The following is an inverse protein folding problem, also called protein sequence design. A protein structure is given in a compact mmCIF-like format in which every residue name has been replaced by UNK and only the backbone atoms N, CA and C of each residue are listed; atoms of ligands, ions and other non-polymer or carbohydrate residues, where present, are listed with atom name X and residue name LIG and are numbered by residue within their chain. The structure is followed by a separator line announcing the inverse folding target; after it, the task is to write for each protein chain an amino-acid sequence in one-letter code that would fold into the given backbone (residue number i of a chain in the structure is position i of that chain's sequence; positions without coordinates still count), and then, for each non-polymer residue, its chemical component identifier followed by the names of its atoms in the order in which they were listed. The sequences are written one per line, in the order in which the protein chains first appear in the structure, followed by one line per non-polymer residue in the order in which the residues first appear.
data_IF_507447494643
#
_entry.id   IF_507447494643
#
_cell.length_a   1.000
_cell.length_b   1.000
_cell.length_c   1.000
_cell.angle_alpha   90.00
_cell.angle_beta   90.00
_cell.angle_gamma   90.00
#
_symmetry.space_group_name_H-M   'P 1'
#
loop_
_entity.id
_entity.type
_entity.pdbx_description
1 polymer ?
#
# COMPACT_ATOMS: atom_id res chain seq x y z
N UNK A 1 10.65 1.72 -5.45
CA UNK A 1 9.74 1.55 -6.13
C UNK A 1 8.72 2.51 -7.24
N UNK A 2 9.38 2.45 -8.77
CA UNK A 2 8.36 3.78 -9.36
C UNK A 2 6.82 3.31 -9.05
N UNK A 3 5.77 4.08 -9.07
CA UNK A 3 4.50 4.23 -9.28
C UNK A 3 3.83 2.95 -10.12
N UNK A 4 4.45 3.32 -11.10
CA UNK A 4 3.97 2.43 -12.51
C UNK A 4 4.77 0.89 -12.63
N UNK A 5 5.69 0.56 -12.17
CA UNK A 5 6.43 -0.80 -11.38
C UNK A 5 5.71 -1.34 -10.52
N UNK A 6 5.18 -0.69 -9.80
CA UNK A 6 4.38 -1.34 -8.57
C UNK A 6 3.24 -1.57 -8.81
N UNK A 7 2.47 -1.16 -9.84
CA UNK A 7 1.29 -1.05 -10.49
C UNK A 7 1.62 -2.80 -11.28
N UNK A 8 2.11 -2.92 -12.23
CA UNK A 8 2.50 -3.96 -12.85
C UNK A 8 2.60 -5.30 -12.15
N UNK A 9 3.77 -4.79 -11.23
CA UNK A 9 4.04 -6.19 -10.25
C UNK A 9 3.21 -6.50 -9.37
N UNK A 10 1.92 -5.72 -8.75
CA UNK A 10 1.01 -6.22 -7.97
C UNK A 10 0.04 -7.28 -8.81
N UNK A 11 -0.14 -6.52 -10.41
CA UNK A 11 -0.54 -7.66 -11.20
C UNK A 11 -0.52 -8.42 -11.90
N UNK A 12 0.92 -8.55 -11.82
CA UNK A 12 1.86 -9.70 -12.32
C UNK A 12 1.63 -10.94 -11.34
N UNK A 13 1.35 -10.80 -9.88
CA UNK A 13 1.76 -11.03 -8.97
C UNK A 13 0.23 -11.84 -8.74
N UNK A 14 -0.97 -11.32 -9.12
CA UNK A 14 -2.37 -11.64 -9.24
C UNK A 14 -2.73 -10.85 -7.69
N UNK A 15 -1.81 -9.77 -7.47
CA UNK A 15 -2.25 -9.35 -6.09
C UNK A 15 -3.12 -8.29 -6.17
N UNK A 16 -3.37 -7.62 -7.35
CA UNK A 16 -4.52 -6.61 -8.17
C UNK A 16 -5.89 -6.34 -7.72
N UNK A 17 -5.86 -7.54 -7.33
CA UNK A 17 -7.74 -7.86 -6.80
C UNK A 17 -7.78 -7.95 -5.14
N UNK A 18 -7.16 -8.01 -4.58
CA UNK A 18 -6.59 -8.33 -3.17
C UNK A 18 -5.81 -6.80 -2.10
N UNK A 19 -5.92 -5.80 -3.30
CA UNK A 19 -4.91 -4.55 -2.86
C UNK A 19 -6.38 -3.60 -3.49
N UNK A 20 -6.95 -2.61 -2.90
CA UNK A 20 -7.64 -1.56 -3.62
C UNK A 20 -6.69 -0.53 -3.31
N UNK A 21 -5.75 -0.28 -3.96
CA UNK A 21 -4.52 0.39 -4.43
C UNK A 21 -5.66 1.35 -5.31
N UNK A 22 -5.80 2.41 -4.44
CA UNK A 22 -5.72 3.87 -5.07
C UNK A 22 -4.64 4.58 -4.45
N UNK A 23 -3.82 4.32 -5.20
CA UNK A 23 -2.50 5.14 -4.39
C UNK A 23 -2.64 6.36 -4.33
N UNK A 24 -2.15 7.04 -3.17
CA UNK A 24 -2.86 8.47 -3.00
C UNK A 24 -4.28 8.57 -2.04
N UNK A 25 -5.09 8.16 -2.02
CA UNK A 25 -6.06 8.16 -1.35
C UNK A 25 -6.11 7.38 -0.46
N UNK A 26 -6.31 7.48 0.89
CA UNK A 26 -6.97 6.75 1.74
C UNK A 26 -8.05 5.60 1.99
N UNK A 27 -8.00 4.55 1.87
CA UNK A 27 -8.88 3.62 1.58
C UNK A 27 -9.26 2.80 3.07
N UNK A 28 -10.62 3.39 3.53
CA UNK A 28 -11.05 2.71 4.54
C UNK A 28 -11.47 1.31 4.57
N UNK A 29 -11.82 0.33 5.32
CA UNK A 29 -12.38 -0.66 5.33
C UNK A 29 -11.45 -1.95 5.42
N UNK A 30 -12.64 -3.08 5.10
CA UNK A 30 -11.41 -4.46 6.44
C UNK A 30 -10.77 -5.18 5.58
N UNK A 31 -9.45 -5.49 5.62
CA UNK A 31 -8.16 -6.18 4.90
C UNK A 31 -7.70 -5.53 3.82
N UNK A 32 -7.85 -3.85 3.95
CA UNK A 32 -7.67 -3.05 3.23
C UNK A 32 -5.94 -3.41 2.77
N UNK A 33 -4.87 -2.95 2.09
CA UNK A 33 -4.12 -2.32 1.74
C UNK A 33 -3.65 -0.98 1.04
N UNK A 34 -3.17 -0.03 1.54
CA UNK A 34 -2.66 0.71 0.92
C UNK A 34 -1.72 1.53 0.90
N UNK A 35 -1.16 2.93 0.09
CA UNK A 35 -0.13 3.81 0.14
C UNK A 35 -0.96 4.93 -0.23
N UNK A 36 -1.04 6.44 0.63
CA UNK A 36 -1.32 7.57 0.31
C UNK A 36 -0.12 8.51 0.82
N UNK A 37 -0.37 9.89 0.48
CA UNK A 37 0.52 10.83 0.92
C UNK A 37 -0.48 11.87 1.74
N UNK A 38 0.01 12.13 3.06
CA UNK A 38 -0.60 12.54 4.51
C UNK A 38 -0.62 14.13 4.35
N UNK A 39 0.08 14.56 3.52
CA UNK A 39 0.52 15.97 2.86
C UNK A 39 1.83 15.93 3.94
N UNK A 40 2.32 15.43 4.49
CA UNK A 40 4.23 15.58 4.87
C UNK A 40 4.30 14.07 4.89
N UNK A 41 3.67 13.30 4.74
CA UNK A 41 4.91 11.80 4.53
C UNK A 41 4.40 11.10 3.75
N UNK A 42 4.54 9.70 2.96
CA UNK A 42 3.51 8.40 2.40
C UNK A 42 3.33 7.50 3.69
N UNK A 43 2.43 6.89 3.28
CA UNK A 43 1.82 6.24 4.45
C UNK A 43 1.46 4.70 3.99
N UNK A 44 2.37 3.81 3.60
CA UNK A 44 1.72 2.60 3.38
C UNK A 44 0.81 2.01 5.12
N UNK A 45 0.13 1.09 4.18
CA UNK A 45 -0.97 0.90 5.39
C UNK A 45 -1.88 -0.77 5.20
N UNK A 46 -1.85 -1.55 6.65
CA UNK A 46 -2.84 -1.95 6.13
C UNK A 46 -4.30 -1.88 7.31
N UNK A 47 -5.24 -2.60 6.68
CA UNK A 47 -6.60 -2.77 7.39
C UNK A 47 -7.21 -3.79 8.17
N UNK A 48 -7.29 -3.82 9.57
CA UNK A 48 -7.51 -5.66 9.84
C UNK A 48 -8.94 -5.77 9.55
N UNK A 49 -9.34 -6.95 9.62
CA UNK A 49 -10.65 -7.72 9.65
C UNK A 49 -12.03 -7.01 9.85
N UNK A 50 -11.46 -5.86 10.94
CA UNK A 50 -12.43 -4.51 11.92
C UNK A 50 -12.37 -3.68 10.61
N UNK A 51 -11.40 -3.80 9.68
CA UNK A 51 -11.27 -1.95 9.33
C UNK A 51 -10.37 -1.23 10.12
N UNK A 52 -9.68 -1.32 11.23
CA UNK A 52 -9.00 -0.61 12.10
C UNK A 52 -7.42 -1.30 11.21
N UNK A 53 -7.07 0.99 10.95
CA UNK A 53 -5.81 1.45 10.30
C UNK A 53 -4.39 0.77 11.21
N UNK A 54 -3.31 0.38 10.25
CA UNK A 54 -2.59 0.44 10.55
C UNK A 54 -1.16 0.57 9.96
N UNK A 55 -0.73 1.38 10.15
CA UNK A 55 0.67 1.67 9.70
C UNK A 55 2.01 1.11 9.23
N UNK A 56 2.03 0.55 8.17
CA UNK A 56 3.32 -0.18 8.43
C UNK A 56 4.78 0.42 8.13
N UNK A 57 4.65 1.06 7.29
CA UNK A 57 5.81 2.60 7.13
C UNK A 57 5.32 4.13 6.75
N UNK A 58 6.20 4.84 7.42
CA UNK A 58 6.15 6.25 6.73
C UNK A 58 7.49 6.56 6.18
N UNK A 59 7.58 7.55 5.80
CA UNK A 59 8.29 8.27 4.79
C UNK A 59 8.47 9.19 3.72
N UNK A 60 9.14 9.96 4.04
CA UNK A 60 9.29 11.35 2.41
C UNK A 60 9.78 10.72 1.65
N UNK A 61 9.79 9.75 1.20
CA UNK A 61 10.25 8.57 -0.37
C UNK A 61 9.10 7.99 -0.84
N UNK A 62 7.89 8.49 -2.00
CA UNK A 62 7.28 7.85 -2.58
C UNK A 62 7.76 5.93 -3.04
N UNK A 63 8.88 5.99 -3.18
CA UNK A 63 9.64 4.88 -4.04
C UNK A 63 9.53 3.67 -2.92
N UNK A 64 10.06 4.16 -1.73
CA UNK A 64 10.31 3.36 -0.10
C UNK A 64 9.10 2.66 -0.05
N UNK A 65 7.93 3.46 0.34
CA UNK A 65 6.43 3.23 0.78
C UNK A 65 5.95 2.15 -0.44
N UNK A 66 6.08 2.26 -1.80
CA UNK A 66 5.98 1.71 -2.76
C UNK A 66 7.05 0.30 -2.89
N UNK A 67 7.68 0.29 -2.53
CA UNK A 67 9.19 -0.44 -2.28
C UNK A 67 8.57 -1.61 -1.15
N UNK A 68 7.93 -1.33 -0.11
CA UNK A 68 7.69 -1.67 1.27
C UNK A 68 6.75 -2.78 1.57
N UNK A 69 5.65 -1.71 0.59
CA UNK A 69 4.15 -2.09 0.59
C UNK A 69 4.55 -4.02 -0.28
N UNK A 70 4.82 -3.70 -1.15
CA UNK A 70 5.28 -4.62 -1.97
C UNK A 70 5.75 -5.77 -1.41
N UNK A 71 7.08 -5.48 -0.69
CA UNK A 71 7.32 -6.86 0.11
C UNK A 71 7.21 -7.12 0.96
N UNK A 72 5.47 -6.66 1.94
CA UNK A 72 5.12 -6.80 2.52
C UNK A 72 4.02 -7.95 2.22
N UNK A 73 3.63 -7.38 1.53
CA UNK A 73 2.62 -8.25 0.54
C UNK A 73 3.04 -9.73 -0.13
N UNK A 74 4.12 -9.75 -0.47
CA UNK A 74 4.79 -11.18 -1.04
C UNK A 74 5.21 -12.17 0.41
N UNK A 75 5.40 -11.20 1.27
CA UNK A 75 5.83 -11.88 2.78
C UNK A 75 5.17 -12.80 3.34
N UNK A 76 3.23 -11.90 3.32
CA UNK A 76 2.23 -12.46 3.92
C UNK A 76 2.18 -13.80 3.34
#
# INVERSE_FOLDING_TARGET
MKREEFVSKINEAGLGGKVFVNPNNYAGGPYFLGCFFDGNQWVAYENDERGKHEDLIRTIYEEEAFQYLYEYMIGK
#
